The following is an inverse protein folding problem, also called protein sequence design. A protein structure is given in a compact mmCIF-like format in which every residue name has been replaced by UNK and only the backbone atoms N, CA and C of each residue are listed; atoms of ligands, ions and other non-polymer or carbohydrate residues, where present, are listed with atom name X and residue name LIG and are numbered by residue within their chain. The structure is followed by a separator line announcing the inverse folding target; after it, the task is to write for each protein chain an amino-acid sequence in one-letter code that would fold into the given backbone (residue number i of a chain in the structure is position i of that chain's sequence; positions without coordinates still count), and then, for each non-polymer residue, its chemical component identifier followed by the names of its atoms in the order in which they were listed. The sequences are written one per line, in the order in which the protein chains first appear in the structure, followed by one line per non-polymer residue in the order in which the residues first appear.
data_IF_814431543868
#
_entry.id   IF_814431543868
#
_cell.length_a   1.000
_cell.length_b   1.000
_cell.length_c   1.000
_cell.angle_alpha   90.00
_cell.angle_beta   90.00
_cell.angle_gamma   90.00
#
_symmetry.space_group_name_H-M   'P 1'
#
loop_
_entity.id
_entity.type
_entity.pdbx_description
1 polymer ?
#
# COMPACT_ATOMS: atom_id res chain seq x y z
N UNK A 1 -13.41 24.92 16.80
CA UNK A 1 -12.72 23.37 16.90
C UNK A 1 -11.12 23.46 17.40
N UNK A 2 -11.12 22.09 18.33
CA UNK A 2 -9.50 22.68 18.85
C UNK A 2 -8.86 21.08 18.76
N UNK A 3 -7.66 20.77 17.82
CA UNK A 3 -7.35 19.79 17.41
C UNK A 3 -6.34 19.36 18.60
N UNK A 4 -6.36 18.36 19.49
CA UNK A 4 -5.46 18.09 20.85
C UNK A 4 -4.69 17.12 20.60
N UNK A 5 -5.34 16.15 19.50
CA UNK A 5 -4.27 14.81 19.31
C UNK A 5 -4.09 15.04 18.04
N UNK A 6 -2.80 14.91 17.61
CA UNK A 6 -2.15 14.37 16.39
C UNK A 6 -1.13 13.49 16.58
N UNK A 7 -1.52 12.30 16.04
CA UNK A 7 -0.53 11.23 15.78
C UNK A 7 0.49 11.17 14.16
N UNK A 8 1.65 11.37 14.07
CA UNK A 8 2.27 11.25 12.86
C UNK A 8 1.45 9.61 12.48
N UNK A 9 1.20 10.21 10.94
CA UNK A 9 1.04 9.16 10.45
C UNK A 9 2.21 9.37 9.31
N UNK A 10 2.70 8.38 9.49
CA UNK A 10 4.17 8.10 8.70
C UNK A 10 3.78 7.63 7.52
N UNK A 11 3.50 8.22 6.37
CA UNK A 11 3.10 8.28 5.17
C UNK A 11 2.24 9.07 4.02
N UNK A 12 2.36 9.10 2.85
CA UNK A 12 2.23 10.20 2.29
C UNK A 12 0.29 9.61 1.97
N UNK A 13 -0.58 10.86 1.43
CA UNK A 13 -2.11 10.35 1.16
C UNK A 13 -2.55 8.95 1.34
N UNK A 14 -2.58 8.95 2.63
CA UNK A 14 -3.93 8.55 2.96
C UNK A 14 -5.46 9.00 1.89
N UNK A 15 -5.70 7.34 1.34
CA UNK A 15 -7.32 7.78 0.33
C UNK A 15 -8.16 6.91 1.15
N UNK A 16 -9.54 7.60 1.13
CA UNK A 16 -10.69 6.61 1.83
C UNK A 16 -11.11 5.82 0.80
N UNK A 17 -10.80 4.19 1.55
CA UNK A 17 -11.71 3.62 0.66
C UNK A 17 -12.40 3.29 0.11
N UNK A 18 -12.84 3.20 -1.07
CA UNK A 18 -14.27 3.26 -2.02
C UNK A 18 -14.96 2.25 -1.73
N UNK A 19 -16.53 2.55 -1.09
CA UNK A 19 -17.62 1.85 -0.48
C UNK A 19 -17.93 1.74 1.03
N UNK A 20 -16.98 2.70 1.67
CA UNK A 20 -17.13 2.77 2.68
C UNK A 20 -16.84 4.49 3.37
N UNK A 21 -16.49 4.22 4.59
CA UNK A 21 -16.10 5.72 5.29
C UNK A 21 -14.72 5.69 6.73
N UNK A 22 -14.71 4.31 7.02
CA UNK A 22 -14.84 4.45 8.49
C UNK A 22 -12.90 3.98 8.07
N UNK A 23 -12.51 3.89 7.33
CA UNK A 23 -10.70 2.85 6.83
C UNK A 23 -10.41 4.12 6.24
N UNK A 24 -9.44 4.44 5.92
CA UNK A 24 -8.39 5.12 5.10
C UNK A 24 -7.13 3.92 4.67
N UNK A 25 -6.72 4.09 3.52
CA UNK A 25 -5.48 2.98 3.03
C UNK A 25 -4.57 3.67 2.79
N UNK A 26 -3.40 3.38 2.62
CA UNK A 26 -2.47 3.68 2.33
C UNK A 26 -1.38 2.43 1.58
N UNK A 27 -1.26 2.11 0.57
CA UNK A 27 -0.05 1.69 -0.07
C UNK A 27 1.02 1.95 -0.38
N UNK A 28 1.14 2.18 1.02
CA UNK A 28 3.10 3.14 1.27
C UNK A 28 4.27 2.94 0.16
N UNK A 29 4.42 4.15 -0.76
CA UNK A 29 5.31 3.96 -1.86
C UNK A 29 6.37 2.99 -0.92
N UNK A 30 7.08 2.14 -1.89
CA UNK A 30 8.64 1.94 -2.26
C UNK A 30 9.21 3.44 -2.75
N UNK A 31 10.14 3.98 -2.29
CA UNK A 31 10.43 5.38 -2.73
C UNK A 31 10.84 5.47 -4.45
N UNK A 32 10.06 4.35 -5.21
CA UNK A 32 10.69 3.56 -6.55
C UNK A 32 9.08 4.36 -7.27
N UNK A 33 9.03 5.03 -8.40
CA UNK A 33 8.58 4.58 -9.41
C UNK A 33 8.03 3.56 -9.84
N UNK A 34 6.88 3.17 -10.51
CA UNK A 34 6.84 2.24 -11.14
C UNK A 34 7.68 1.87 -12.25
N UNK A 35 7.35 3.03 -12.93
CA UNK A 35 8.77 3.42 -14.09
C UNK A 35 10.06 3.26 -14.01
N UNK A 36 10.58 3.83 -13.12
CA UNK A 36 11.52 3.09 -12.61
C UNK A 36 12.06 1.87 -12.43
N UNK A 37 11.09 1.22 -12.37
CA UNK A 37 11.66 -0.62 -11.88
C UNK A 37 11.43 -1.18 -13.38
N UNK A 38 11.30 -0.53 -14.58
CA UNK A 38 11.48 -0.85 -15.89
C UNK A 38 12.76 -0.37 -16.72
N UNK A 39 13.65 0.90 -15.98
CA UNK A 39 14.35 1.82 -17.03
C UNK A 39 15.64 1.79 -16.10
N UNK A 40 15.88 0.94 -14.80
CA UNK A 40 16.69 0.91 -14.03
C UNK A 40 17.55 -0.25 -14.22
N UNK A 41 18.69 -0.01 -14.95
CA UNK A 41 19.47 -1.85 -14.69
C UNK A 41 19.67 -1.95 -13.54
N UNK A 42 19.87 -1.68 -12.27
CA UNK A 42 20.01 -1.83 -10.81
C UNK A 42 18.65 -2.61 -10.32
N UNK A 43 17.65 -2.71 -10.99
CA UNK A 43 16.80 -3.44 -10.75
C UNK A 43 16.22 -4.98 -11.67
N UNK A 44 17.13 -4.60 -12.44
CA UNK A 44 17.03 -6.06 -13.32
C UNK A 44 17.82 -7.41 -12.39
N UNK A 45 18.54 -6.91 -11.62
CA UNK A 45 19.68 -7.78 -10.67
C UNK A 45 19.69 -7.87 -9.29
N UNK A 46 18.64 -7.16 -9.12
CA UNK A 46 18.05 -6.63 -7.85
C UNK A 46 16.67 -6.87 -7.47
N UNK A 47 16.21 -7.71 -6.15
CA UNK A 47 15.08 -7.62 -6.08
C UNK A 47 14.59 -6.26 -5.35
N UNK A 48 13.22 -6.01 -6.01
CA UNK A 48 12.74 -4.51 -5.39
C UNK A 48 12.56 -4.60 -3.73
N UNK A 49 12.28 -3.78 -3.17
CA UNK A 49 12.09 -3.92 -1.33
C UNK A 49 10.49 -4.11 -1.52
N UNK A 50 9.46 -3.73 -1.98
CA UNK A 50 7.83 -4.33 -2.28
C UNK A 50 7.77 -3.00 -1.32
N UNK A 51 6.15 -3.15 -1.20
CA UNK A 51 5.27 -1.64 -0.75
C UNK A 51 4.49 -2.46 0.46
N UNK A 52 4.10 -1.77 1.13
CA UNK A 52 3.37 -2.03 1.99
C UNK A 52 2.00 -1.67 2.57
N UNK A 53 1.06 -2.73 2.55
CA UNK A 53 -0.46 -1.89 2.32
C UNK A 53 -0.74 -1.92 4.02
N UNK A 54 -1.65 -0.50 4.48
CA UNK A 54 -1.79 0.18 5.52
C UNK A 54 -3.15 0.38 5.53
N UNK A 55 -3.79 0.16 6.78
CA UNK A 55 -5.26 0.81 6.99
C UNK A 55 -5.32 1.41 8.45
N UNK A 56 -5.99 2.48 8.09
CA UNK A 56 -6.25 3.46 9.20
C UNK A 56 -7.61 3.52 9.43
N UNK A 57 -8.04 3.38 10.84
CA UNK A 57 -9.80 3.72 11.37
C UNK A 57 -9.64 5.05 11.45
N UNK A 58 -9.97 6.05 11.10
CA UNK A 58 -10.84 7.23 11.64
C UNK A 58 -11.34 7.65 12.78
N UNK A 59 -12.04 6.74 13.35
CA UNK A 59 -12.78 6.65 14.37
C UNK A 59 -11.97 6.23 15.83
N UNK A 60 -11.12 4.86 15.61
CA UNK A 60 -9.85 4.91 16.85
C UNK A 60 -8.65 5.73 16.62
N UNK A 61 -8.65 5.96 15.60
CA UNK A 61 -6.95 6.36 15.37
C UNK A 61 -5.63 5.04 15.11
N UNK A 62 -6.51 4.04 15.17
CA UNK A 62 -5.36 2.49 15.12
C UNK A 62 -5.45 2.34 13.85
N UNK A 63 -3.77 2.30 13.35
CA UNK A 63 -3.28 1.50 12.57
C UNK A 63 -3.40 0.27 12.13
N UNK A 64 -3.72 -0.34 11.14
CA UNK A 64 -3.55 -2.21 10.89
C UNK A 64 -2.77 -2.66 9.96
N UNK A 65 -2.01 -3.45 9.66
CA UNK A 65 -1.22 -4.35 8.54
C UNK A 65 -1.35 -5.42 8.79
N UNK A 66 -2.34 -5.66 7.50
CA UNK A 66 -2.92 -6.74 7.89
C UNK A 66 -1.62 -7.71 6.75
N UNK A 67 -0.60 -7.12 6.35
CA UNK A 67 0.42 -8.64 5.94
C UNK A 67 1.93 -7.36 5.59
N UNK A 68 2.77 -8.39 6.24
CA UNK A 68 3.98 -7.36 6.34
C UNK A 68 4.36 -7.88 5.08
N UNK A 69 5.33 -6.09 4.95
CA UNK A 69 6.50 -6.26 3.97
C UNK A 69 6.91 -7.06 3.15
N UNK A 70 7.26 -7.80 1.62
CA UNK A 70 8.00 -8.64 1.50
C UNK A 70 8.52 -8.07 -0.12
N UNK A 71 10.13 -8.40 -0.16
CA UNK A 71 10.64 -8.07 -1.70
C UNK A 71 9.52 -8.40 -2.37
N UNK A 72 9.67 -7.66 -3.72
CA UNK A 72 9.04 -7.83 -5.42
C UNK A 72 7.28 -8.65 -4.95
N UNK A 73 7.06 -7.61 -3.84
CA UNK A 73 5.47 -7.86 -3.74
C UNK A 73 4.82 -6.34 -3.59
N UNK A 74 3.56 -5.76 -4.31
CA UNK A 74 3.16 -4.69 -3.94
C UNK A 74 1.53 -4.68 -4.22
N UNK A 75 1.15 -3.83 -3.23
CA UNK A 75 -0.39 -3.67 -2.86
C UNK A 75 -1.06 -2.58 -3.83
N UNK A 76 -2.07 -2.84 -4.37
CA UNK A 76 -2.47 -1.50 -5.19
C UNK A 76 -4.05 -1.24 -4.83
N UNK A 77 -4.72 -0.43 -5.41
CA UNK A 77 -6.38 -0.83 -5.94
C UNK A 77 -7.35 -0.46 -4.59
N UNK A 78 -7.16 -0.41 -3.28
CA UNK A 78 -8.24 -1.37 -2.50
C UNK A 78 -9.50 -0.69 -2.55
N UNK A 79 -10.74 -1.42 -1.95
CA UNK A 79 -11.74 -1.26 -2.55
C UNK A 79 -12.65 -2.11 -1.04
N UNK A 80 -13.61 -1.46 -1.14
CA UNK A 80 -14.47 -2.31 0.17
C UNK A 80 -15.89 -2.67 -0.40
N UNK A 81 -16.03 -3.73 -0.03
CA UNK A 81 -17.53 -4.77 -0.90
C UNK A 81 -18.15 -5.28 0.16
N UNK A 82 -19.08 -5.59 0.27
CA UNK A 82 -20.12 -6.60 0.56
C UNK A 82 -19.53 -7.24 2.25
N UNK A 83 -18.94 -6.38 2.91
CA UNK A 83 -18.13 -6.53 4.29
C UNK A 83 -16.53 -6.96 4.29
N UNK A 84 -15.66 -6.79 3.22
CA UNK A 84 -14.80 -7.23 2.49
C UNK A 84 -13.66 -6.50 2.21
N UNK A 85 -12.74 -6.00 2.53
CA UNK A 85 -11.95 -5.49 2.10
C UNK A 85 -11.01 -6.46 0.61
N UNK A 86 -10.95 -5.70 -0.44
CA UNK A 86 -9.88 -6.47 -1.94
C UNK A 86 -8.92 -5.19 -2.32
N UNK A 87 -7.85 -5.69 -3.03
CA UNK A 87 -7.04 -5.06 -3.20
C UNK A 87 -6.20 -5.98 -4.33
N UNK A 88 -5.56 -5.20 -5.11
CA UNK A 88 -4.57 -6.08 -6.15
C UNK A 88 -3.30 -6.26 -5.38
N UNK A 89 -2.96 -7.62 -5.67
CA UNK A 89 -1.39 -7.70 -5.42
C UNK A 89 -0.62 -8.11 -6.41
N UNK A 90 0.30 -7.65 -6.71
CA UNK A 90 1.32 -8.37 -7.26
C UNK A 90 2.47 -8.44 -7.02
N UNK A 91 3.12 -9.49 -7.70
CA UNK A 91 4.70 -10.44 -7.40
C UNK A 91 5.58 -10.31 -8.59
N UNK A 92 6.42 -9.74 -8.80
CA UNK A 92 7.85 -9.82 -9.26
C UNK A 92 8.31 -10.55 -9.95
N UNK A 93 8.04 -11.55 -10.47
CA UNK A 93 9.26 -12.98 -10.15
C UNK A 93 10.21 -12.03 -11.29
N UNK A 94 11.45 -12.77 -11.54
CA UNK A 94 12.95 -12.17 -11.75
C UNK A 94 12.69 -12.06 -13.06
N UNK A 95 11.91 -12.34 -13.98
CA UNK A 95 11.45 -12.04 -15.48
C UNK A 95 10.37 -11.85 -16.03
N UNK A 96 8.87 -11.73 -15.23
CA UNK A 96 7.62 -11.55 -16.05
C UNK A 96 7.17 -10.84 -15.32
N UNK A 97 6.16 -9.58 -15.70
CA UNK A 97 5.14 -9.46 -14.19
C UNK A 97 3.97 -9.68 -14.60
N UNK A 98 3.89 -10.81 -13.39
CA UNK A 98 2.48 -11.48 -13.41
C UNK A 98 1.27 -11.01 -12.56
N UNK A 99 0.38 -10.49 -12.96
CA UNK A 99 -1.19 -10.35 -12.10
C UNK A 99 -1.78 -11.47 -11.58
N UNK A 100 -1.68 -11.48 -10.29
CA UNK A 100 -2.79 -12.70 -10.09
C UNK A 100 -4.18 -12.36 -9.67
#
# INVERSE_FOLDING_TARGET
MKFDKFSPVTGNDLTIVQGQSRYGVDCQDSTIDIYDLTTDKYWQDNPFPGNQLVFFNFQTGQKFEPMSRKENQFFFSVIYQNGYFYFLHAQLDQDQLTEL
#
